data_IF_954781023797
#
_entry.id   IF_954781023797
#
_cell.length_a   1.000
_cell.length_b   1.000
_cell.length_c   1.000
_cell.angle_alpha   90.00
_cell.angle_beta   90.00
_cell.angle_gamma   90.00
#
_symmetry.space_group_name_H-M   'P 1'
#
loop_
_entity.id
_entity.type
_entity.pdbx_description
1 polymer ?
#
# COMPACT_ATOMS: atom_id res chain seq x y z
N UNK A 1 -0.29 28.61 -9.09
CA UNK A 1 -0.18 28.16 -7.92
C UNK A 1 -1.98 27.28 -7.99
N UNK A 2 -1.91 26.11 -8.21
CA UNK A 2 -3.28 25.42 -8.49
C UNK A 2 -3.83 24.96 -7.23
N UNK A 3 -4.61 25.31 -6.46
CA UNK A 3 -5.65 25.35 -5.45
C UNK A 3 -6.16 24.57 -5.07
N UNK A 4 -6.43 22.92 -6.35
CA UNK A 4 -6.78 22.06 -6.19
C UNK A 4 -5.81 20.66 -6.26
N UNK A 5 -5.98 19.49 -5.95
CA UNK A 5 -5.20 18.17 -6.04
C UNK A 5 -6.04 17.15 -6.16
N UNK A 6 -6.09 16.13 -6.86
CA UNK A 6 -6.81 14.43 -6.74
C UNK A 6 -5.69 13.75 -6.42
N UNK A 7 -5.87 13.10 -5.16
CA UNK A 7 -5.16 12.15 -4.84
C UNK A 7 -6.16 11.18 -4.56
N UNK A 8 -5.09 9.65 -5.48
CA UNK A 8 -6.26 8.62 -5.57
C UNK A 8 -5.31 8.32 -4.44
N UNK A 9 -6.03 6.86 -3.53
CA UNK A 9 -6.09 6.47 -2.12
C UNK A 9 -6.36 4.64 -2.45
N UNK A 10 -5.13 3.87 -2.11
CA UNK A 10 -5.14 2.31 -2.44
C UNK A 10 -4.46 1.95 -1.03
N UNK A 11 -4.97 0.71 -1.13
CA UNK A 11 -4.28 0.03 0.04
C UNK A 11 -2.31 -0.36 0.00
N UNK A 12 -1.91 -0.79 -1.10
CA UNK A 12 -0.83 -0.41 -1.52
C UNK A 12 -0.68 -2.23 -1.80
N UNK A 13 0.72 -2.69 -1.50
CA UNK A 13 1.09 -3.97 -2.16
C UNK A 13 2.47 -3.75 -1.15
N UNK A 14 2.56 -4.82 -1.27
CA UNK A 14 4.19 -5.17 -1.00
C UNK A 14 5.20 -4.83 -1.59
N UNK A 15 6.29 -4.00 -1.52
CA UNK A 15 7.43 -3.41 -2.74
C UNK A 15 8.30 -5.12 -3.60
N UNK A 16 7.89 -5.90 -3.24
CA UNK A 16 8.57 -7.72 -4.05
C UNK A 16 7.47 -8.48 -3.66
N UNK A 17 7.70 -9.63 -3.69
CA UNK A 17 7.02 -10.78 -3.73
C UNK A 17 8.14 -11.69 -2.57
N UNK A 18 9.28 -10.80 -2.17
CA UNK A 18 9.95 -11.33 -1.20
C UNK A 18 10.02 -11.40 0.18
N UNK A 19 9.68 -12.61 0.71
CA UNK A 19 9.34 -13.00 2.47
C UNK A 19 9.65 -11.62 3.33
N UNK A 20 10.71 -11.09 3.22
CA UNK A 20 11.00 -10.11 4.09
C UNK A 20 9.84 -8.29 3.95
N UNK A 21 9.53 -8.27 3.06
CA UNK A 21 8.66 -7.17 2.18
C UNK A 21 7.44 -7.52 2.11
N UNK A 22 7.27 -8.93 1.99
CA UNK A 22 5.64 -9.07 2.74
C UNK A 22 5.58 -9.01 4.21
N UNK A 23 6.28 -9.35 4.91
CA UNK A 23 6.36 -9.51 6.16
C UNK A 23 6.64 -7.91 6.59
N UNK A 24 6.93 -7.26 6.12
CA UNK A 24 7.19 -5.72 6.40
C UNK A 24 5.84 -4.91 6.38
N UNK A 25 4.81 -5.95 4.89
CA UNK A 25 3.74 -5.03 4.51
C UNK A 25 2.81 -5.55 5.42
N UNK A 26 2.98 -6.93 6.11
CA UNK A 26 1.84 -7.11 6.61
C UNK A 26 2.02 -7.07 7.90
N UNK A 27 3.00 -6.71 8.57
CA UNK A 27 2.94 -5.74 9.48
C UNK A 27 2.52 -4.13 9.81
N UNK A 28 2.81 -4.01 8.55
CA UNK A 28 1.96 -2.69 9.02
C UNK A 28 0.50 -2.54 8.37
N UNK A 29 -0.17 -3.34 7.70
CA UNK A 29 -1.42 -3.91 7.91
C UNK A 29 -2.15 -4.18 8.80
N UNK A 30 -1.72 -5.32 9.84
CA UNK A 30 -2.24 -5.68 10.81
C UNK A 30 -1.93 -5.29 12.05
N UNK A 31 -1.28 -3.98 12.17
CA UNK A 31 -0.83 -3.13 13.22
C UNK A 31 -1.87 -2.26 13.11
N UNK A 32 -2.80 -2.10 12.15
CA UNK A 32 -3.63 -0.75 11.95
C UNK A 32 -4.77 -1.11 13.00
N UNK A 33 -5.29 -0.02 14.18
CA UNK A 33 -5.85 -0.25 14.51
C UNK A 33 -8.07 -0.46 13.91
N UNK A 34 -7.82 -0.12 12.61
CA UNK A 34 -9.27 0.29 11.91
C UNK A 34 -9.28 -1.22 10.77
N UNK A 35 -8.02 -2.15 11.34
CA UNK A 35 -8.14 -3.35 10.42
C UNK A 35 -8.55 -4.91 11.62
N UNK A 36 -7.14 -4.26 12.73
CA UNK A 36 -7.64 -5.39 14.07
C UNK A 36 -7.89 -4.44 14.99
N UNK A 37 -9.35 -4.47 15.77
CA UNK A 37 -10.08 -3.58 16.50
C UNK A 37 -9.09 -4.39 18.15
N UNK A 38 -8.04 -3.92 18.26
CA UNK A 38 -8.09 -4.68 19.51
C UNK A 38 -6.56 -3.40 20.38
N UNK A 39 -6.73 -3.41 21.37
CA UNK A 39 -6.22 -2.66 22.10
C UNK A 39 -3.93 -3.07 21.45
N UNK A 40 -3.25 -2.21 21.83
CA UNK A 40 -2.23 -2.34 20.95
C UNK A 40 -1.25 -3.14 21.05
N UNK A 41 -0.85 -3.31 22.84
CA UNK A 41 -0.53 -4.93 23.30
C UNK A 41 -0.63 -6.23 22.74
N UNK A 42 -2.14 -6.32 23.53
CA UNK A 42 -2.74 -7.68 22.78
C UNK A 42 -2.48 -7.74 21.07
N UNK A 43 -2.97 -6.69 20.30
CA UNK A 43 -2.43 -6.88 18.65
C UNK A 43 -1.53 -6.99 18.33
N UNK A 44 -0.10 -6.29 18.84
CA UNK A 44 1.64 -6.61 18.84
C UNK A 44 1.83 -8.19 19.25
N UNK A 45 1.59 -9.14 20.18
CA UNK A 45 1.42 -9.78 20.17
C UNK A 45 0.98 -10.86 19.06
N UNK A 46 -0.21 -10.66 18.81
CA UNK A 46 -1.11 -11.15 17.89
C UNK A 46 -0.34 -11.11 16.39
N UNK A 47 0.06 -10.20 16.13
CA UNK A 47 0.72 -10.08 15.05
C UNK A 47 2.03 -10.27 14.66
N UNK A 48 3.06 -10.89 15.69
CA UNK A 48 3.77 -11.30 16.43
C UNK A 48 3.80 -12.73 15.83
N UNK A 49 2.79 -13.36 16.25
CA UNK A 49 2.69 -14.39 15.93
C UNK A 49 2.12 -14.78 14.46
N UNK A 50 1.08 -14.13 14.27
CA UNK A 50 0.84 -14.28 12.51
C UNK A 50 1.83 -13.98 11.89
N UNK A 51 3.09 -13.31 12.10
CA UNK A 51 4.61 -13.10 10.90
C UNK A 51 5.56 -14.34 11.61
N UNK A 52 5.21 -15.24 11.82
CA UNK A 52 6.33 -16.34 11.79
C UNK A 52 5.84 -17.25 10.70
N UNK A 53 4.88 -17.72 10.23
CA UNK A 53 4.36 -18.31 8.76
C UNK A 53 4.12 -17.85 7.90
N UNK A 54 2.59 -16.97 8.67
CA UNK A 54 1.98 -16.26 6.94
C UNK A 54 2.74 -15.93 6.10
N UNK A 55 3.92 -14.73 6.56
CA UNK A 55 4.43 -14.03 5.19
C UNK A 55 5.18 -14.94 4.14
N UNK A 56 5.60 -16.31 4.85
CA UNK A 56 6.03 -17.20 3.34
C UNK A 56 4.67 -17.83 2.73
N UNK A 57 3.74 -17.93 3.37
CA UNK A 57 2.36 -18.55 2.57
C UNK A 57 1.96 -17.28 1.34
N UNK A 58 1.85 -16.15 2.30
CA UNK A 58 1.96 -14.97 1.20
C UNK A 58 2.24 -14.73 0.57
N UNK A 59 3.61 -15.10 0.74
CA UNK A 59 4.56 -14.21 -0.31
C UNK A 59 4.26 -15.14 -1.39
N UNK A 60 4.19 -16.77 -1.47
CA UNK A 60 3.77 -17.45 -2.47
C UNK A 60 2.52 -17.22 -3.01
N UNK A 61 1.58 -16.60 -2.14
CA UNK A 61 0.63 -16.04 -3.44
C UNK A 61 0.61 -14.88 -4.11
N UNK A 62 1.30 -13.79 -3.60
CA UNK A 62 1.43 -12.68 -4.25
C UNK A 62 2.71 -12.87 -5.41
N UNK A 63 3.11 -14.48 -5.60
CA UNK A 63 4.45 -15.00 -6.52
C UNK A 63 3.55 -15.25 -7.72
N UNK A 64 2.47 -15.77 -7.23
CA UNK A 64 1.49 -16.68 -8.60
C UNK A 64 0.77 -15.77 -9.00
N UNK A 65 0.50 -14.04 -8.49
CA UNK A 65 -0.29 -13.06 -9.84
C UNK A 65 0.85 -12.14 -9.81
N UNK A 66 2.07 -12.31 -9.50
CA UNK A 66 3.28 -10.95 -10.25
C UNK A 66 3.36 -11.29 -11.40
N UNK A 67 2.94 -9.95 -11.61
CA UNK A 67 3.59 -9.59 -12.84
C UNK A 67 4.88 -8.95 -13.42
N UNK A 68 5.67 -8.77 -14.12
CA UNK A 68 6.62 -8.88 -15.06
C UNK A 68 7.08 -6.97 -14.18
N UNK A 69 6.00 -6.42 -14.28
CA UNK A 69 6.03 -4.88 -13.65
C UNK A 69 6.13 -4.39 -12.39
N UNK A 70 5.43 -5.43 -11.54
CA UNK A 70 5.02 -5.72 -10.14
C UNK A 70 3.97 -6.28 -10.13
N UNK A 71 3.25 -5.47 -8.77
CA UNK A 71 2.02 -6.23 -7.85
C UNK A 71 0.46 -5.62 -9.28
N UNK A 72 0.09 -6.05 -9.75
CA UNK A 72 -1.25 -6.12 -10.55
C UNK A 72 -1.94 -5.01 -10.08
N UNK A 73 -2.46 -4.72 -8.71
CA UNK A 73 -3.08 -3.54 -7.97
C UNK A 73 -1.77 -2.15 -8.16
N UNK A 74 -0.74 -2.21 -8.10
CA UNK A 74 0.19 -1.08 -7.82
C UNK A 74 0.14 -0.77 -9.82
N UNK A 75 0.28 -1.85 -10.41
CA UNK A 75 0.20 -1.26 -12.20
C UNK A 75 -1.14 -0.85 -12.46
N UNK A 76 -1.95 -1.38 -11.87
CA UNK A 76 -3.20 -0.82 -12.71
C UNK A 76 -3.64 0.45 -11.99
N UNK A 77 -3.15 0.63 -10.27
CA UNK A 77 -2.89 2.45 -10.27
C UNK A 77 -2.70 3.22 -10.70
N UNK A 78 -1.36 2.64 -11.04
CA UNK A 78 -0.21 3.63 -11.94
C UNK A 78 -0.95 4.11 -13.26
N UNK A 79 -1.61 3.26 -13.66
CA UNK A 79 -2.17 3.32 -15.21
C UNK A 79 -3.63 4.30 -15.12
N UNK A 80 -4.07 3.76 -13.63
CA UNK A 80 -5.45 4.89 -14.18
C UNK A 80 -4.60 6.31 -13.29
N UNK A 81 -4.08 6.60 -12.40
CA UNK A 81 -3.09 7.69 -12.36
C UNK A 81 -3.30 8.42 -13.68
N UNK A 82 -2.21 7.46 -14.63
CA UNK A 82 -1.84 8.59 -16.12
C UNK A 82 -2.95 8.25 -16.72
N UNK A 83 -4.56 7.84 -16.72
CA UNK A 83 -5.39 7.77 -17.39
C UNK A 83 -6.17 9.47 -16.88
N UNK A 84 -6.18 9.67 -15.79
CA UNK A 84 -6.96 10.92 -14.95
C UNK A 84 -6.32 11.99 -14.86
N UNK A 85 -4.66 11.87 -14.81
CA UNK A 85 -3.81 12.56 -15.39
C UNK A 85 -4.20 13.75 -17.10
N UNK A 86 -4.79 12.88 -17.49
CA UNK A 86 -5.86 13.38 -19.12
C UNK A 86 -7.08 14.12 -19.01
N UNK A 87 -7.49 13.79 -17.65
CA UNK A 87 -9.16 13.90 -17.70
C UNK A 87 -9.12 15.20 -16.58
N UNK A 88 -8.21 15.35 -15.69
CA UNK A 88 -8.13 16.41 -14.52
C UNK A 88 -7.34 17.42 -14.56
N UNK A 89 -8.61 18.15 -15.16
CA UNK A 89 -7.30 19.97 -15.43
C UNK A 89 -6.95 20.93 -14.24
N UNK A 90 -7.40 20.82 -12.94
CA UNK A 90 -7.57 21.40 -11.80
C UNK A 90 -6.26 21.43 -11.39
N UNK A 91 -5.11 20.37 -11.20
CA UNK A 91 -3.88 20.38 -10.59
C UNK A 91 -3.26 18.82 -10.26
N UNK A 92 -2.66 18.44 -9.73
CA UNK A 92 -1.80 17.25 -9.82
C UNK A 92 -2.46 16.38 -9.55
N UNK A 93 -2.00 15.19 -10.30
CA UNK A 93 -2.96 13.72 -9.62
C UNK A 93 -1.71 12.82 -9.52
N UNK A 94 -2.19 12.68 -7.95
CA UNK A 94 -1.07 11.84 -6.99
C UNK A 94 -1.87 10.38 -6.67
N UNK A 95 -0.79 9.82 -6.16
CA UNK A 95 -1.27 8.12 -5.51
C UNK A 95 -0.21 8.12 -4.67
N UNK A 96 -1.32 7.61 -3.60
CA UNK A 96 -1.02 7.19 -2.12
C UNK A 96 -1.34 6.05 -1.82
N UNK A 97 -0.36 5.04 -1.05
CA UNK A 97 -0.88 4.02 -0.56
C UNK A 97 -1.08 3.49 1.06
N UNK A 98 -2.26 3.19 1.89
CA UNK A 98 -2.05 3.08 3.09
C UNK A 98 -1.04 2.47 3.48
N UNK A 99 -0.72 1.23 3.32
CA UNK A 99 0.23 0.31 3.73
C UNK A 99 1.69 0.32 2.66
N UNK A 100 2.75 1.06 2.71
CA UNK A 100 4.02 0.60 1.66
C UNK A 100 3.87 2.28 1.13
N UNK A 101 4.46 1.91 0.16
CA UNK A 101 5.27 3.33 -0.48
C UNK A 101 4.47 3.44 -1.81
N UNK A 102 4.14 4.98 -2.64
CA UNK A 102 4.37 6.33 -1.70
C UNK A 102 3.45 6.17 -0.56
N UNK A 103 3.80 6.55 0.83
CA UNK A 103 2.70 6.54 1.72
C UNK A 103 1.82 8.08 1.56
N UNK A 104 0.25 7.62 2.12
CA UNK A 104 -0.39 9.20 2.37
C UNK A 104 0.54 10.45 2.30
N UNK A 105 1.06 10.52 3.89
CA UNK A 105 2.01 11.54 4.23
C UNK A 105 2.83 12.07 3.50
N UNK A 106 3.64 11.15 2.87
CA UNK A 106 4.63 11.58 1.84
C UNK A 106 4.09 12.04 0.81
N UNK A 107 3.00 11.62 0.16
CA UNK A 107 2.25 12.92 -0.57
C UNK A 107 1.55 13.73 -0.43
N UNK A 108 0.85 14.22 0.72
CA UNK A 108 0.82 15.25 1.17
C UNK A 108 1.20 16.08 1.87
N UNK A 109 2.77 15.55 2.41
CA UNK A 109 3.90 16.52 2.41
C UNK A 109 4.60 17.53 1.08
N UNK A 110 4.15 16.35 -0.22
CA UNK A 110 5.10 16.52 -1.64
C UNK A 110 4.07 18.26 -2.15
N UNK A 111 2.77 17.75 -1.65
CA UNK A 111 1.55 18.28 -2.11
C UNK A 111 1.38 19.95 -1.69
N UNK A 112 1.63 20.16 -0.35
CA UNK A 112 1.47 21.24 0.49
C UNK A 112 2.93 22.10 -0.20
#
# INVERSE_FOLDING_TARGET
MTDHALLLVNLGSPASTQVADVRSYLNQFLMDPYVIDLPWPVRRLLVSLILIKRPEQSAHAYASIWWDEGSPLVVLSKRLQQAMKKEWSHGPVELAMRYGEPSIETVLTRLA
#
